data_IF_679836930393
#
_entry.id   IF_679836930393
#
_cell.length_a   1.000
_cell.length_b   1.000
_cell.length_c   1.000
_cell.angle_alpha   90.00
_cell.angle_beta   90.00
_cell.angle_gamma   90.00
#
_symmetry.space_group_name_H-M   'P 1'
#
loop_
_entity.id
_entity.type
_entity.pdbx_description
1 polymer ?
#
# COMPACT_ATOMS: atom_id res chain seq x y z
N UNK A 1 49.13 -43.05 53.64
CA UNK A 1 48.82 -41.62 54.18
C UNK A 1 47.52 -40.88 53.33
N UNK A 2 46.69 -40.80 54.00
CA UNK A 2 45.81 -39.77 54.75
C UNK A 2 45.69 -38.82 54.10
N UNK A 3 44.46 -37.99 54.09
CA UNK A 3 43.03 -38.14 54.16
C UNK A 3 42.15 -38.22 52.70
N UNK A 4 40.71 -38.53 52.92
CA UNK A 4 39.93 -38.68 54.02
C UNK A 4 39.13 -37.82 54.18
N UNK A 5 37.92 -38.06 53.50
CA UNK A 5 36.25 -37.19 54.00
C UNK A 5 35.57 -36.90 53.12
N UNK A 6 34.14 -38.58 52.77
CA UNK A 6 32.73 -38.24 53.62
C UNK A 6 32.12 -37.10 54.09
N UNK A 7 30.66 -36.46 54.16
CA UNK A 7 29.56 -37.55 54.25
C UNK A 7 28.85 -37.46 53.46
N UNK A 8 27.69 -38.16 53.27
CA UNK A 8 26.49 -38.41 52.39
C UNK A 8 25.25 -37.50 53.15
N UNK A 9 24.09 -37.87 52.31
CA UNK A 9 22.72 -38.48 52.79
C UNK A 9 21.92 -37.59 52.82
N UNK A 10 20.21 -37.58 52.47
CA UNK A 10 18.99 -37.15 52.15
C UNK A 10 18.13 -37.06 53.49
N UNK A 11 17.39 -36.76 53.68
CA UNK A 11 15.90 -37.26 54.50
C UNK A 11 15.10 -35.97 54.23
N UNK A 12 13.88 -36.58 53.84
CA UNK A 12 12.75 -35.75 53.78
C UNK A 12 11.87 -35.97 55.33
N UNK A 13 11.68 -34.71 55.54
CA UNK A 13 10.07 -34.67 56.21
C UNK A 13 8.51 -33.51 56.22
N UNK A 14 7.53 -33.94 55.66
CA UNK A 14 6.52 -33.08 55.41
C UNK A 14 6.11 -32.66 56.98
N UNK A 15 5.14 -31.83 57.32
CA UNK A 15 3.98 -31.08 57.81
C UNK A 15 3.73 -29.95 57.42
N UNK A 16 2.60 -30.15 57.57
CA UNK A 16 1.29 -28.62 56.76
C UNK A 16 0.94 -27.73 57.80
N UNK A 17 -0.20 -26.74 57.26
CA UNK A 17 -1.05 -25.82 57.56
C UNK A 17 -1.23 -24.71 58.37
N UNK A 18 -2.01 -24.21 57.86
CA UNK A 18 -2.67 -22.52 58.65
C UNK A 18 -1.77 -21.32 57.99
N UNK A 19 -2.78 -21.25 56.47
CA UNK A 19 -3.84 -20.61 56.85
C UNK A 19 -4.61 -18.80 57.42
N UNK A 20 -4.22 -18.28 56.36
CA UNK A 20 -4.79 -16.67 56.49
C UNK A 20 -5.17 -15.91 55.30
N UNK A 21 -6.44 -15.25 55.53
CA UNK A 21 -6.53 -14.25 53.85
C UNK A 21 -8.38 -13.91 54.34
N UNK A 22 -9.11 -12.82 54.55
CA UNK A 22 -8.52 -11.63 53.71
C UNK A 22 -9.35 -10.23 54.26
N UNK A 23 -9.02 -9.35 53.74
CA UNK A 23 -9.39 -8.14 53.90
C UNK A 23 -9.57 -7.45 52.83
N UNK A 24 -10.77 -7.26 52.46
CA UNK A 24 -11.36 -6.53 51.08
C UNK A 24 -11.70 -4.75 51.87
N UNK A 25 -12.30 -3.90 50.88
CA UNK A 25 -12.89 -3.39 49.90
C UNK A 25 -11.91 -2.26 49.30
N UNK A 26 -12.01 -1.21 48.60
CA UNK A 26 -12.32 0.19 47.54
C UNK A 26 -12.24 0.32 46.32
N UNK A 27 -12.99 0.49 45.50
CA UNK A 27 -13.42 0.40 44.52
C UNK A 27 -15.13 0.74 44.40
N UNK A 28 -15.51 1.33 43.24
CA UNK A 28 -15.03 2.95 42.85
C UNK A 28 -15.98 3.53 42.69
N UNK A 29 -15.91 5.46 41.81
CA UNK A 29 -16.39 5.89 41.60
C UNK A 29 -16.87 6.77 40.19
N UNK A 30 -17.57 7.08 39.24
CA UNK A 30 -17.03 8.09 38.06
C UNK A 30 -18.58 8.82 38.59
N UNK A 31 -18.43 9.69 37.16
CA UNK A 31 -17.59 10.80 36.63
C UNK A 31 -18.33 12.12 36.48
N UNK A 32 -17.43 13.18 36.24
CA UNK A 32 -18.00 14.89 36.31
C UNK A 32 -18.53 15.01 34.93
N UNK A 33 -19.96 15.68 35.12
CA UNK A 33 -20.37 16.35 33.83
C UNK A 33 -20.03 17.92 33.62
N UNK A 34 -20.27 18.70 32.41
CA UNK A 34 -20.51 19.53 31.39
C UNK A 34 -20.67 20.70 32.93
N UNK A 35 -20.26 22.33 32.90
CA UNK A 35 -20.97 23.25 33.01
C UNK A 35 -20.09 24.31 31.70
N UNK A 36 -20.94 24.39 30.98
CA UNK A 36 -20.74 26.27 30.35
C UNK A 36 -21.53 27.41 31.02
N UNK A 37 -20.83 28.52 30.28
CA UNK A 37 -21.64 30.25 30.83
C UNK A 37 -20.58 30.46 30.36
N UNK A 38 -21.44 31.61 29.28
CA UNK A 38 -21.03 32.89 28.87
C UNK A 38 -19.83 33.78 28.93
N UNK A 39 -19.06 34.41 27.75
CA UNK A 39 -19.61 35.69 27.19
C UNK A 39 -19.29 37.22 28.29
N UNK A 40 -17.88 37.23 27.61
CA UNK A 40 -17.46 38.89 27.86
C UNK A 40 -16.99 39.52 26.92
N UNK A 41 -18.07 40.13 26.51
CA UNK A 41 -17.70 41.12 25.42
C UNK A 41 -16.90 42.37 25.80
N UNK A 42 -16.09 42.64 25.25
CA UNK A 42 -15.89 44.30 25.06
C UNK A 42 -14.99 44.45 23.99
N UNK A 43 -15.16 45.94 23.44
CA UNK A 43 -14.32 46.41 21.95
C UNK A 43 -13.19 47.37 22.44
N UNK A 44 -12.32 47.52 20.92
CA UNK A 44 -11.64 48.59 20.37
C UNK A 44 -10.84 47.84 19.66
N UNK A 45 -10.95 48.02 18.19
CA UNK A 45 -10.51 49.60 17.45
C UNK A 45 -8.84 49.44 17.88
N UNK A 46 -7.84 49.40 16.64
CA UNK A 46 -8.11 50.33 15.81
C UNK A 46 -6.86 50.40 14.62
N UNK A 47 -7.34 50.52 13.17
CA UNK A 47 -5.95 50.64 12.10
C UNK A 47 -4.63 49.93 12.00
N UNK A 48 -5.07 49.44 10.48
CA UNK A 48 -3.72 49.02 10.19
C UNK A 48 -2.54 49.33 10.11
N UNK A 49 -1.03 48.23 9.57
CA UNK A 49 -0.41 48.93 8.33
C UNK A 49 -0.19 48.03 7.88
N UNK A 50 0.69 48.48 6.76
CA UNK A 50 1.65 47.22 5.63
C UNK A 50 2.84 47.51 6.28
N UNK A 51 3.30 45.98 6.13
CA UNK A 51 4.60 46.23 5.17
C UNK A 51 5.20 44.62 5.05
N UNK A 52 6.06 44.66 3.45
CA UNK A 52 6.08 43.54 3.02
C UNK A 52 7.77 44.07 2.74
N UNK A 53 8.76 42.71 2.90
CA UNK A 53 10.07 43.58 2.19
C UNK A 53 9.92 42.87 0.22
N UNK A 54 10.68 43.04 0.01
CA UNK A 54 10.66 42.35 -1.55
C UNK A 54 11.92 41.58 -2.25
N UNK A 55 12.36 41.08 -3.15
CA UNK A 55 13.75 40.81 -4.05
C UNK A 55 14.47 40.06 -3.10
N UNK A 56 15.33 39.28 -3.56
CA UNK A 56 15.34 38.80 -4.64
C UNK A 56 15.13 37.45 -4.99
N UNK A 57 15.22 35.92 -6.01
CA UNK A 57 15.43 36.55 -7.58
C UNK A 57 16.65 36.15 -7.79
N UNK A 58 16.76 34.78 -7.84
CA UNK A 58 17.90 34.00 -8.64
C UNK A 58 17.26 32.72 -9.86
N UNK A 59 16.66 33.15 -10.33
CA UNK A 59 16.58 31.71 -11.18
C UNK A 59 17.43 30.51 -11.59
N UNK A 60 17.24 29.68 -11.21
CA UNK A 60 17.90 28.28 -11.41
C UNK A 60 17.01 27.25 -12.04
N UNK A 61 16.54 27.18 -13.17
CA UNK A 61 16.27 26.03 -14.22
C UNK A 61 17.20 24.75 -14.21
N UNK A 62 16.62 24.14 -13.46
CA UNK A 62 17.25 22.91 -13.38
C UNK A 62 16.54 22.01 -14.26
N UNK A 63 16.78 22.31 -15.56
CA UNK A 63 16.35 20.95 -16.59
C UNK A 63 16.64 19.39 -16.17
N UNK A 64 15.46 18.86 -15.66
CA UNK A 64 15.61 17.68 -15.36
C UNK A 64 15.71 16.50 -16.93
N UNK A 65 15.86 15.91 -17.38
CA UNK A 65 16.19 14.96 -18.44
C UNK A 65 14.63 14.46 -18.93
N UNK A 66 13.59 14.73 -19.90
CA UNK A 66 13.09 14.03 -20.62
C UNK A 66 13.65 13.12 -21.17
N UNK A 67 14.02 11.66 -20.69
CA UNK A 67 14.05 11.06 -22.56
C UNK A 67 14.41 9.57 -21.79
N UNK A 68 13.40 8.58 -21.84
CA UNK A 68 13.23 7.57 -22.67
C UNK A 68 12.89 6.22 -22.95
N UNK A 69 11.60 6.12 -23.76
CA UNK A 69 10.71 4.82 -23.47
C UNK A 69 10.39 4.35 -25.10
N UNK A 70 11.59 4.44 -25.49
CA UNK A 70 11.26 4.34 -27.23
C UNK A 70 12.75 3.55 -27.41
N UNK A 71 12.36 2.29 -28.17
CA UNK A 71 13.15 1.76 -29.23
C UNK A 71 12.99 0.07 -28.79
N UNK A 72 12.53 -0.16 -29.28
CA UNK A 72 12.10 -1.77 -29.71
C UNK A 72 10.71 -2.53 -30.63
N UNK A 73 10.68 -1.95 -31.89
CA UNK A 73 9.61 -2.87 -32.32
C UNK A 73 10.29 -2.38 -34.12
N UNK A 74 11.31 -3.00 -34.56
CA UNK A 74 11.29 -3.59 -36.20
C UNK A 74 10.38 -4.50 -36.44
N UNK A 75 9.81 -4.01 -37.58
CA UNK A 75 8.30 -4.71 -38.46
C UNK A 75 8.83 -4.59 -39.94
N UNK A 76 8.49 -5.81 -40.69
CA UNK A 76 8.57 -5.60 -42.19
C UNK A 76 8.01 -6.67 -42.57
N UNK A 77 7.36 -7.11 -44.00
CA UNK A 77 7.01 -6.34 -44.08
C UNK A 77 5.60 -6.69 -44.58
N UNK A 78 4.32 -5.52 -45.17
CA UNK A 78 3.19 -5.82 -46.30
C UNK A 78 3.08 -6.65 -47.33
N UNK A 79 2.11 -7.47 -47.74
CA UNK A 79 1.44 -8.05 -49.06
C UNK A 79 0.20 -7.71 -49.04
N UNK A 80 -0.23 -7.09 -50.44
CA UNK A 80 -1.13 -6.34 -50.49
C UNK A 80 -2.23 -7.59 -51.22
N UNK A 81 -3.59 -7.53 -50.86
CA UNK A 81 -4.70 -8.00 -51.92
C UNK A 81 -6.08 -7.83 -51.54
N UNK A 82 -7.02 -6.71 -52.06
CA UNK A 82 -7.08 -6.80 -53.33
C UNK A 82 -9.04 -6.43 -52.97
N UNK A 83 -10.07 -5.82 -53.04
CA UNK A 83 -11.31 -5.44 -53.45
C UNK A 83 -11.92 -7.17 -53.69
N UNK A 84 -13.14 -7.19 -53.18
CA UNK A 84 -14.88 -7.49 -53.63
C UNK A 84 -15.80 -7.35 -52.60
N UNK A 85 -16.84 -6.55 -52.82
CA UNK A 85 -18.05 -6.63 -52.40
C UNK A 85 -19.33 -7.24 -53.05
N UNK A 86 -20.36 -8.01 -52.91
CA UNK A 86 -21.40 -7.08 -53.35
C UNK A 86 -22.24 -7.49 -52.05
N UNK A 87 -23.50 -7.16 -52.38
CA UNK A 87 -24.92 -6.47 -51.48
C UNK A 87 -25.96 -7.50 -51.40
N UNK A 88 -26.41 -8.08 -50.33
CA UNK A 88 -27.90 -8.46 -50.25
C UNK A 88 -28.29 -8.46 -48.41
N UNK A 89 -28.81 -7.76 -47.97
CA UNK A 89 -30.15 -7.88 -47.82
C UNK A 89 -31.13 -9.34 -47.50
N UNK A 90 -31.74 -8.94 -46.41
CA UNK A 90 -32.98 -9.32 -45.91
C UNK A 90 -33.09 -9.79 -44.45
N UNK A 91 -34.59 -9.07 -43.66
CA UNK A 91 -35.27 -9.65 -42.83
C UNK A 91 -34.54 -10.19 -41.64
N UNK A 92 -35.40 -9.82 -40.46
CA UNK A 92 -35.46 -10.18 -38.95
C UNK A 92 -36.72 -10.73 -38.90
N UNK A 93 -37.21 -12.18 -37.96
CA UNK A 93 -38.65 -12.22 -37.49
C UNK A 93 -38.27 -11.66 -35.73
N UNK A 94 -39.77 -11.38 -35.25
CA UNK A 94 -40.15 -11.45 -34.28
C UNK A 94 -40.86 -13.01 -34.31
N UNK A 95 -41.17 -13.38 -33.06
CA UNK A 95 -42.66 -14.12 -32.65
C UNK A 95 -42.45 -14.47 -31.29
N UNK A 96 -43.23 -14.11 -30.10
CA UNK A 96 -44.00 -14.54 -29.11
C UNK A 96 -42.87 -16.00 -27.77
N UNK A 97 -43.14 -15.35 -26.70
CA UNK A 97 -43.74 -16.36 -25.99
C UNK A 97 -44.73 -17.23 -26.10
N UNK A 98 -44.43 -18.20 -25.19
CA UNK A 98 -45.43 -18.53 -24.67
C UNK A 98 -44.93 -19.51 -23.54
N UNK A 99 -45.10 -19.70 -22.18
CA UNK A 99 -44.86 -20.67 -20.74
C UNK A 99 -45.79 -21.98 -21.02
N UNK A 100 -45.07 -23.08 -20.49
CA UNK A 100 -45.71 -24.57 -19.50
C UNK A 100 -44.81 -25.19 -18.40
N UNK A 101 -45.02 -25.49 -17.72
CA UNK A 101 -44.86 -26.00 -16.22
C UNK A 101 -43.64 -26.84 -16.39
N UNK A 102 -43.81 -26.76 -14.91
CA UNK A 102 -42.60 -27.92 -14.26
C UNK A 102 -42.98 -29.33 -14.24
N UNK A 103 -42.49 -30.26 -14.10
CA UNK A 103 -42.68 -31.35 -12.86
C UNK A 103 -41.45 -31.85 -12.54
N UNK A 104 -41.05 -31.95 -11.10
CA UNK A 104 -39.88 -31.88 -9.92
C UNK A 104 -39.32 -33.68 -10.26
N UNK A 105 -37.92 -33.64 -9.71
CA UNK A 105 -37.75 -34.68 -9.76
C UNK A 105 -36.72 -35.02 -8.40
N UNK A 106 -37.50 -35.26 -7.21
CA UNK A 106 -36.88 -35.89 -6.01
C UNK A 106 -34.96 -35.78 -5.67
N UNK A 107 -34.72 -34.98 -4.53
CA UNK A 107 -33.54 -34.81 -4.55
C UNK A 107 -33.36 -36.46 -3.39
N UNK A 108 -31.87 -37.46 -3.73
CA UNK A 108 -31.05 -37.53 -2.74
C UNK A 108 -29.52 -36.89 -2.60
N UNK A 109 -29.14 -36.96 -1.56
CA UNK A 109 -27.82 -36.28 -1.57
C UNK A 109 -26.72 -37.68 -1.49
N UNK A 110 -25.63 -36.67 -2.38
CA UNK A 110 -24.08 -37.53 -2.73
C UNK A 110 -23.16 -36.65 -1.59
N UNK A 111 -22.61 -37.74 -0.82
CA UNK A 111 -21.23 -36.93 0.34
C UNK A 111 -20.53 -37.99 -0.51
N UNK A 112 -19.01 -37.17 -0.18
CA UNK A 112 -17.53 -38.07 -0.69
C UNK A 112 -17.75 -37.94 -2.22
N UNK A 113 -16.65 -38.35 -3.19
CA UNK A 113 -14.72 -37.35 -2.40
C UNK A 113 -14.07 -36.80 -2.95
N UNK A 114 -13.59 -35.86 -2.82
CA UNK A 114 -12.27 -35.46 -1.95
C UNK A 114 -11.12 -35.47 -2.96
N UNK A 115 -10.03 -34.24 -2.77
CA UNK A 115 -8.95 -34.09 -2.76
C UNK A 115 -8.07 -34.13 -4.18
N UNK A 116 -7.91 -33.06 -5.24
CA UNK A 116 -6.90 -32.42 -5.48
C UNK A 116 -6.02 -32.33 -4.35
N UNK A 117 -4.54 -32.76 -4.85
CA UNK A 117 -3.22 -32.64 -4.06
C UNK A 117 -3.04 -31.34 -3.87
N UNK A 118 -3.56 -30.54 -2.60
CA UNK A 118 -2.61 -29.15 -2.23
C UNK A 118 -1.26 -29.53 -2.14
N UNK A 119 -0.51 -28.84 -3.40
CA UNK A 119 1.07 -28.98 -3.42
C UNK A 119 1.86 -28.36 -2.31
N UNK A 120 2.70 -29.02 -1.30
CA UNK A 120 3.63 -28.69 -0.32
C UNK A 120 4.32 -27.77 -0.57
N UNK A 121 3.86 -26.21 -1.24
CA UNK A 121 4.77 -24.64 -1.73
C UNK A 121 4.82 -24.72 -0.15
N UNK A 122 6.10 -24.00 0.30
CA UNK A 122 6.84 -23.51 1.48
C UNK A 122 5.58 -22.35 1.57
N UNK A 123 5.05 -22.21 3.08
CA UNK A 123 4.45 -21.13 3.24
C UNK A 123 5.24 -19.34 2.80
N UNK A 124 3.92 -19.04 2.56
CA UNK A 124 4.55 -17.12 2.67
C UNK A 124 5.40 -16.78 3.97
N UNK A 125 6.21 -16.12 3.70
CA UNK A 125 6.87 -15.15 4.75
C UNK A 125 6.05 -14.65 5.96
N UNK A 126 6.00 -15.06 7.45
CA UNK A 126 5.16 -13.94 7.94
C UNK A 126 5.60 -12.55 7.74
N UNK A 127 4.42 -11.28 7.68
CA UNK A 127 4.11 -10.14 7.74
C UNK A 127 4.18 -9.36 8.86
N UNK A 128 3.94 -10.28 9.90
CA UNK A 128 3.92 -9.70 11.13
C UNK A 128 4.60 -8.52 11.86
N UNK A 129 5.71 -8.85 11.93
CA UNK A 129 7.15 -7.74 12.57
C UNK A 129 6.92 -6.56 11.74
N UNK A 130 6.58 -6.68 10.11
CA UNK A 130 6.27 -5.48 9.47
C UNK A 130 4.77 -4.36 9.93
N UNK A 131 4.16 -5.33 9.82
CA UNK A 131 2.67 -5.14 10.30
C UNK A 131 2.85 -4.16 11.48
N UNK A 132 3.48 -4.75 12.81
CA UNK A 132 3.63 -4.01 14.24
C UNK A 132 4.33 -2.63 13.88
N UNK A 133 5.19 -3.28 13.02
CA UNK A 133 6.22 -1.32 13.04
C UNK A 133 5.03 -1.02 12.22
N UNK A 134 4.39 -0.92 10.89
CA UNK A 134 3.59 -0.18 10.32
C UNK A 134 2.45 0.69 11.36
N UNK A 135 1.71 -0.65 12.36
CA UNK A 135 0.37 0.30 13.25
C UNK A 135 1.23 0.80 14.51
N UNK A 136 3.02 0.97 14.53
CA UNK A 136 3.16 1.48 15.84
C UNK A 136 4.01 3.06 15.58
N UNK A 137 4.48 3.14 13.92
CA UNK A 137 5.18 4.51 13.41
C UNK A 137 4.34 5.03 12.30
N UNK A 138 3.35 4.20 11.51
CA UNK A 138 2.65 4.77 10.55
C UNK A 138 0.95 5.28 11.07
N UNK A 139 0.99 6.60 10.90
CA UNK A 139 -0.54 7.16 11.10
C UNK A 139 -1.22 6.55 10.34
N UNK A 140 -2.98 6.87 10.94
CA UNK A 140 -3.95 6.15 9.95
C UNK A 140 -3.96 7.39 8.78
N UNK A 141 -3.17 8.36 8.52
CA UNK A 141 -2.91 9.31 7.29
C UNK A 141 -1.98 9.16 6.33
N UNK A 142 -1.06 7.91 6.85
CA UNK A 142 0.02 7.28 6.07
C UNK A 142 1.03 8.57 6.35
N UNK A 143 0.98 9.04 7.46
CA UNK A 143 2.43 9.85 7.80
C UNK A 143 3.26 8.63 8.61
N UNK A 144 4.71 8.96 8.51
CA UNK A 144 5.73 8.32 9.08
C UNK A 144 6.24 8.59 9.97
N UNK A 145 6.89 8.06 10.94
CA UNK A 145 7.77 8.47 12.22
C UNK A 145 9.02 8.41 12.26
N UNK A 146 10.21 8.58 10.96
CA UNK A 146 11.12 7.84 10.73
C UNK A 146 12.19 8.19 11.88
N UNK A 147 12.09 9.32 12.74
CA UNK A 147 12.55 9.55 13.85
C UNK A 147 12.44 8.69 14.39
N UNK A 148 11.14 8.32 14.82
CA UNK A 148 10.78 7.30 15.51
C UNK A 148 11.77 5.84 15.41
N UNK A 149 11.28 5.02 14.14
CA UNK A 149 11.88 4.22 13.40
C UNK A 149 13.31 3.74 13.28
N UNK A 150 14.32 4.87 13.64
CA UNK A 150 15.68 4.57 13.96
C UNK A 150 15.83 3.92 14.99
N UNK A 151 15.17 3.60 16.18
CA UNK A 151 15.51 2.91 17.19
C UNK A 151 15.06 1.22 17.03
N UNK A 152 13.82 1.26 15.83
CA UNK A 152 13.88 -0.10 15.62
C UNK A 152 14.53 -0.67 14.67
N UNK A 153 15.33 -0.25 13.74
CA UNK A 153 16.57 -0.52 12.66
C UNK A 153 16.83 -1.97 13.00
N UNK A 154 17.28 -2.59 13.64
CA UNK A 154 17.23 -3.89 14.03
C UNK A 154 16.38 -4.63 13.68
N UNK A 155 15.01 -4.12 14.11
CA UNK A 155 13.40 -5.00 14.21
C UNK A 155 13.21 -4.94 12.62
N UNK A 156 13.25 -3.84 12.45
CA UNK A 156 13.02 -3.72 10.50
C UNK A 156 14.10 -4.36 10.00
N UNK A 157 15.46 -4.80 10.03
CA UNK A 157 16.42 -5.84 9.63
C UNK A 157 16.06 -7.43 9.61
N UNK A 158 15.74 -7.53 10.75
CA UNK A 158 15.34 -9.03 11.23
C UNK A 158 14.24 -9.23 10.33
N UNK A 159 13.02 -8.22 9.99
CA UNK A 159 11.91 -8.45 8.46
C UNK A 159 12.32 -8.71 7.45
N UNK A 160 13.15 -7.57 6.82
CA UNK A 160 14.21 -8.05 5.73
C UNK A 160 14.91 -9.11 5.21
N UNK A 161 15.65 -9.38 6.26
CA UNK A 161 16.12 -10.66 6.46
C UNK A 161 15.16 -11.71 6.30
N UNK A 162 13.85 -12.10 6.79
CA UNK A 162 12.86 -13.06 6.70
C UNK A 162 12.09 -13.14 5.18
N UNK A 163 12.48 -11.76 4.81
CA UNK A 163 12.02 -11.54 3.22
C UNK A 163 12.67 -12.50 2.58
N UNK A 164 14.82 -12.23 2.55
CA UNK A 164 15.63 -12.63 1.75
C UNK A 164 15.78 -13.82 2.19
N UNK A 165 15.50 -14.43 3.26
CA UNK A 165 16.16 -15.94 3.05
C UNK A 165 14.37 -16.68 2.41
N UNK A 166 13.64 -16.02 2.76
CA UNK A 166 12.32 -16.81 1.83
C UNK A 166 11.57 -16.16 0.45
N UNK A 167 12.77 -15.78 -0.48
CA UNK A 167 12.24 -15.52 -1.48
C UNK A 167 11.00 -16.06 -2.33
N UNK A 168 9.99 -15.34 -3.32
CA UNK A 168 8.75 -15.52 -3.81
C UNK A 168 8.55 -17.05 -4.29
N UNK A 169 7.99 -18.11 -4.32
CA UNK A 169 7.78 -19.09 -4.53
C UNK A 169 7.01 -19.31 -6.30
N UNK A 170 7.58 -19.91 -6.59
CA UNK A 170 6.57 -20.44 -7.50
C UNK A 170 5.04 -20.92 -7.55
N UNK A 171 5.07 -21.85 -6.82
CA UNK A 171 4.50 -22.57 -6.27
C UNK A 171 3.14 -21.49 -5.37
N UNK A 172 3.68 -20.56 -4.75
CA UNK A 172 2.15 -18.92 -3.94
C UNK A 172 1.57 -18.52 -5.12
N UNK A 173 0.14 -18.62 -4.63
CA UNK A 173 -1.09 -17.74 -5.33
C UNK A 173 -0.79 -16.46 -6.18
N UNK A 174 -1.12 -15.70 -6.60
CA UNK A 174 -1.16 -14.74 -7.23
C UNK A 174 -1.07 -13.47 -6.07
N UNK A 175 -2.20 -13.74 -4.92
CA UNK A 175 -2.31 -12.79 -3.90
C UNK A 175 -1.04 -12.76 -3.30
N UNK A 176 -0.51 -13.77 -2.43
CA UNK A 176 0.73 -14.70 -1.60
C UNK A 176 2.10 -13.58 -2.38
N UNK A 177 2.10 -13.71 -3.43
CA UNK A 177 3.28 -13.01 -4.24
C UNK A 177 3.17 -11.45 -4.81
N UNK A 178 2.14 -11.01 -5.07
CA UNK A 178 1.56 -9.32 -4.66
C UNK A 178 1.94 -9.04 -3.09
N UNK A 179 1.36 -9.49 -2.45
CA UNK A 179 1.42 -9.27 -0.81
C UNK A 179 3.06 -9.15 -0.33
N UNK A 180 3.91 -10.08 -1.00
CA UNK A 180 5.43 -9.90 -0.50
C UNK A 180 5.90 -8.48 -0.92
N UNK A 181 5.71 -8.76 -2.83
CA UNK A 181 6.51 -7.54 -3.60
C UNK A 181 6.13 -6.20 -3.23
N UNK A 182 5.16 -6.03 -2.42
CA UNK A 182 3.97 -4.55 -2.04
C UNK A 182 5.19 -4.57 -0.93
N UNK A 183 4.64 -5.34 -0.13
CA UNK A 183 5.53 -5.29 1.58
C UNK A 183 7.23 -5.10 1.44
N UNK A 184 7.91 -5.86 0.47
CA UNK A 184 9.12 -5.62 0.20
C UNK A 184 9.49 -4.23 0.03
N UNK A 185 8.83 -3.94 -1.24
CA UNK A 185 9.23 -2.52 -2.09
C UNK A 185 9.02 -1.56 -0.50
N UNK A 186 7.90 -1.35 -0.09
CA UNK A 186 7.80 -0.43 1.08
C UNK A 186 8.41 -0.65 2.13
N UNK A 187 8.89 -1.56 2.70
CA UNK A 187 10.04 -1.90 4.26
C UNK A 187 11.20 -1.42 3.83
N UNK A 188 11.75 -1.80 2.39
CA UNK A 188 13.08 -1.60 1.78
C UNK A 188 13.43 -0.12 1.53
N UNK A 189 12.31 0.58 0.70
CA UNK A 189 12.05 2.54 0.94
C UNK A 189 12.11 2.59 2.00
N UNK A 190 11.29 2.48 3.28
CA UNK A 190 11.41 2.43 4.85
C UNK A 190 13.05 2.41 5.29
N UNK A 191 13.72 1.56 4.97
CA UNK A 191 15.33 1.39 5.12
C UNK A 191 16.12 2.08 5.08
N UNK A 192 15.78 2.32 3.28
CA UNK A 192 16.41 3.09 2.58
C UNK A 192 16.36 4.75 2.24
N UNK A 193 15.12 5.53 3.23
CA UNK A 193 14.48 6.85 4.60
C UNK A 193 16.31 6.44 5.63
N UNK A 194 15.45 5.38 6.54
CA UNK A 194 16.31 5.70 8.04
C UNK A 194 17.81 5.29 7.69
N UNK A 195 18.29 4.68 6.75
CA UNK A 195 20.24 4.42 6.14
C UNK A 195 20.27 5.64 6.28
N UNK A 196 19.74 7.10 5.36
CA UNK A 196 19.64 8.26 5.13
C UNK A 196 19.27 9.36 5.75
N UNK A 197 18.55 8.77 6.76
CA UNK A 197 18.17 9.89 7.77
C UNK A 197 19.02 10.88 8.87
N UNK A 198 18.83 12.21 8.88
CA UNK A 198 18.16 13.15 8.29
C UNK A 198 18.02 13.21 6.79
N UNK A 199 17.17 13.24 6.52
CA UNK A 199 16.55 13.92 5.04
C UNK A 199 15.26 14.22 4.28
N UNK A 200 15.84 15.63 3.88
CA UNK A 200 14.58 15.95 3.35
C UNK A 200 13.40 15.44 2.20
N UNK A 201 14.40 14.94 1.07
CA UNK A 201 13.57 14.07 0.24
C UNK A 201 13.97 13.07 0.01
N UNK A 202 13.44 12.27 -0.39
CA UNK A 202 13.90 10.32 -0.62
C UNK A 202 14.85 10.94 -2.07
N UNK A 203 14.49 12.11 -2.72
CA UNK A 203 15.09 12.80 -4.27
C UNK A 203 16.38 12.87 -4.24
N UNK A 204 16.81 13.26 -2.14
CA UNK A 204 17.85 13.90 -1.85
C UNK A 204 19.43 12.53 -2.09
N UNK A 205 19.12 11.21 -2.13
CA UNK A 205 19.56 9.93 -2.28
C UNK A 205 20.02 9.98 -3.33
N UNK A 206 21.63 9.29 -3.23
CA UNK A 206 21.96 8.87 -4.42
C UNK A 206 22.09 9.55 -6.05
N UNK A 207 22.08 11.12 -5.45
CA UNK A 207 22.24 12.31 -7.26
C UNK A 207 20.97 12.04 -7.87
N UNK A 208 19.52 11.70 -7.02
CA UNK A 208 18.37 11.45 -7.61
C UNK A 208 17.81 10.22 -8.22
N UNK A 209 18.91 9.42 -7.85
CA UNK A 209 18.42 8.12 -8.50
C UNK A 209 18.59 7.09 -7.59
N UNK A 210 17.41 7.17 -6.31
CA UNK A 210 17.20 6.45 -5.33
C UNK A 210 16.54 4.85 -5.46
N UNK A 211 15.68 5.00 -6.50
CA UNK A 211 15.27 3.76 -6.91
C UNK A 211 15.81 2.96 -7.93
N UNK A 212 17.08 3.37 -8.57
CA UNK A 212 17.95 2.50 -9.52
C UNK A 212 18.89 1.96 -8.84
N UNK A 213 19.14 2.19 -7.76
CA UNK A 213 20.43 1.13 -6.67
C UNK A 213 20.10 0.03 -6.58
N UNK A 214 20.97 -1.35 -7.04
CA UNK A 214 20.96 -2.46 -6.62
C UNK A 214 21.56 -2.88 -5.55
N UNK A 215 20.46 -2.85 -4.51
CA UNK A 215 20.94 -3.05 -2.95
C UNK A 215 20.07 -4.38 -1.86
N UNK A 216 19.38 -4.24 -2.72
CA UNK A 216 17.90 -5.31 -2.03
C UNK A 216 18.19 -6.78 -2.59
N UNK A 217 18.72 -7.34 -1.21
CA UNK A 217 19.17 -9.24 -1.88
C UNK A 217 17.82 -9.74 -1.65
N UNK A 218 17.38 -10.34 -2.19
CA UNK A 218 16.12 -11.84 -1.91
C UNK A 218 16.33 -12.71 -2.16
N UNK A 219 16.64 -13.83 -1.74
CA UNK A 219 17.82 -15.10 -2.06
C UNK A 219 18.72 -14.77 -2.43
N UNK A 220 19.18 -15.11 -3.86
CA UNK A 220 20.51 -14.86 -4.48
C UNK A 220 20.47 -13.63 -5.74
N UNK A 221 19.23 -13.41 -5.22
CA UNK A 221 19.54 -12.01 -6.88
C UNK A 221 19.44 -10.85 -5.76
N UNK A 222 19.76 -9.62 -6.60
CA UNK A 222 20.14 -8.23 -5.89
C UNK A 222 19.11 -7.20 -7.08
N UNK A 223 17.90 -6.60 -6.23
CA UNK A 223 17.09 -5.91 -7.01
C UNK A 223 17.28 -4.63 -6.44
N UNK A 224 17.03 -3.35 -7.11
CA UNK A 224 16.46 -2.16 -6.85
C UNK A 224 14.91 -1.87 -6.86
N UNK A 225 14.44 -0.95 -6.37
CA UNK A 225 12.88 -0.45 -6.09
C UNK A 225 13.05 -0.56 -7.45
N UNK A 226 13.05 0.23 -8.73
CA UNK A 226 12.54 0.06 -9.88
C UNK A 226 12.44 -1.27 -10.40
N UNK A 227 13.50 -2.23 -10.33
CA UNK A 227 13.28 -3.72 -10.64
C UNK A 227 12.00 -4.01 -9.57
N UNK A 228 11.75 -4.15 -8.40
CA UNK A 228 10.19 -4.55 -7.88
C UNK A 228 9.17 -3.85 -8.50
N UNK A 229 9.12 -2.62 -8.52
CA UNK A 229 7.58 -2.34 -9.27
C UNK A 229 7.56 -2.26 -10.95
N UNK A 230 8.39 -1.80 -11.69
CA UNK A 230 8.34 -1.98 -13.31
C UNK A 230 8.90 -3.34 -13.89
N UNK A 231 9.81 -4.21 -13.60
CA UNK A 231 10.24 -5.34 -14.14
C UNK A 231 9.42 -6.68 -13.09
N UNK A 232 8.95 -6.35 -12.02
CA UNK A 232 7.71 -7.31 -11.30
C UNK A 232 6.30 -7.02 -11.27
N UNK A 233 6.02 -6.20 -10.45
CA UNK A 233 4.58 -5.81 -9.87
C UNK A 233 4.11 -5.25 -11.13
N UNK A 234 4.38 -4.30 -12.01
CA UNK A 234 3.54 -3.56 -13.18
C UNK A 234 3.04 -4.69 -14.06
N UNK A 235 3.88 -5.28 -14.58
CA UNK A 235 4.32 -6.31 -15.87
C UNK A 235 3.60 -7.41 -15.51
N UNK A 236 3.87 -8.40 -14.35
CA UNK A 236 3.22 -9.74 -14.09
C UNK A 236 2.26 -9.57 -13.44
N UNK A 237 1.47 -8.68 -12.87
CA UNK A 237 0.73 -8.41 -11.90
C UNK A 237 -0.52 -7.58 -12.80
N UNK A 238 -0.72 -6.91 -13.73
CA UNK A 238 -1.15 -6.23 -14.15
C UNK A 238 -2.82 -5.00 -13.08
N UNK A 239 -1.99 -4.51 -11.89
CA UNK A 239 -3.02 -4.37 -11.03
C UNK A 239 -2.94 -2.74 -11.05
N UNK A 240 -3.42 -1.84 -11.78
CA UNK A 240 -3.50 -0.66 -11.37
C UNK A 240 -3.78 0.27 -9.80
N UNK A 241 -4.45 -0.94 -9.15
CA UNK A 241 -4.08 -0.30 -7.51
C UNK A 241 -3.13 -0.39 -7.02
N UNK A 242 -1.98 -1.00 -7.48
CA UNK A 242 -0.28 -0.94 -7.13
C UNK A 242 -0.09 0.29 -6.90
N UNK A 243 -0.69 1.12 -7.28
CA UNK A 243 0.06 2.78 -6.88
C UNK A 243 -0.76 3.11 -5.66
N UNK A 244 -1.02 2.61 -5.54
CA UNK A 244 -1.60 3.25 -3.81
C UNK A 244 -1.50 2.26 -2.66
N UNK A 245 -0.42 1.45 -2.86
CA UNK A 245 0.12 0.19 -2.26
C UNK A 245 1.23 0.67 -1.81
N UNK A 246 2.33 1.28 -3.16
CA UNK A 246 3.50 0.97 -2.95
C UNK A 246 3.58 2.37 -2.67
N UNK A 247 4.37 3.09 -1.48
CA UNK A 247 4.72 4.27 -0.84
C UNK A 247 6.10 4.50 -1.62
N UNK A 248 6.66 5.43 -1.67
CA UNK A 248 7.55 6.07 -2.54
C UNK A 248 8.02 7.53 -1.43
N UNK A 249 7.91 7.79 -0.18
CA UNK A 249 8.37 7.84 0.92
C UNK A 249 8.06 9.49 0.60
N UNK A 250 7.40 10.12 -0.24
CA UNK A 250 7.37 11.64 -0.32
C UNK A 250 5.58 12.23 -0.16
N UNK A 251 5.53 13.79 0.37
CA UNK A 251 4.49 14.37 0.83
C UNK A 251 3.32 13.89 -0.61
N UNK A 252 3.69 14.19 -1.10
CA UNK A 252 2.74 13.76 -2.71
C UNK A 252 2.26 12.10 -2.90
N UNK A 253 2.92 11.22 -2.46
CA UNK A 253 2.65 10.06 -2.58
C UNK A 253 1.80 9.18 -1.97
N UNK A 254 1.09 8.18 -2.43
CA UNK A 254 0.10 7.86 -2.07
C UNK A 254 0.16 7.21 -0.22
N UNK A 255 -0.94 7.58 0.20
CA UNK A 255 -0.69 7.08 2.12
C UNK A 255 0.06 5.58 2.20
N UNK A 256 1.07 5.43 3.38
CA UNK A 256 1.53 3.97 3.25
C UNK A 256 0.33 3.59 3.92
N UNK A 257 -0.28 2.57 4.15
CA UNK A 257 -0.78 1.57 4.77
C UNK A 257 0.04 1.10 6.10
N UNK A 258 -0.83 1.65 7.39
CA UNK A 258 -0.52 1.03 8.49
C UNK A 258 -0.77 -0.25 8.79
N UNK A 259 -0.49 -0.98 8.05
CA UNK A 259 -0.88 -2.59 8.28
C UNK A 259 -0.19 -3.10 7.04
N UNK A 260 0.37 -4.31 7.21
CA UNK A 260 0.98 -5.31 6.30
C UNK A 260 -0.04 -5.99 5.44
N UNK A 261 0.86 -5.90 3.96
CA UNK A 261 -0.35 -6.68 2.85
C UNK A 261 -0.13 -8.28 3.25
N UNK A 262 -1.42 -9.01 3.12
CA UNK A 262 -1.83 -10.18 3.07
C UNK A 262 -2.02 -11.16 2.19
N UNK A 263 -2.11 -12.18 1.61
CA UNK A 263 -3.00 -12.73 0.95
C UNK A 263 -4.57 -12.97 0.71
N UNK A 264 -5.00 -12.90 2.31
CA UNK A 264 -6.35 -12.35 2.43
C UNK A 264 -6.79 -11.25 2.36
N UNK A 265 -5.80 -9.93 2.44
CA UNK A 265 -6.66 -8.58 2.57
C UNK A 265 -6.37 -8.07 1.45
N UNK A 266 -5.23 -8.60 0.54
CA UNK A 266 -4.89 -7.61 -0.80
C UNK A 266 -6.10 -7.08 -0.92
N UNK A 267 -6.93 -7.97 -1.85
CA UNK A 267 -7.74 -7.69 -2.56
C UNK A 267 -8.98 -6.12 -2.17
N UNK A 268 -9.19 -6.17 -0.83
CA UNK A 268 -9.88 -5.43 -0.06
C UNK A 268 -9.12 -4.20 0.53
N UNK A 269 -7.63 -4.07 0.82
CA UNK A 269 -6.68 -2.91 1.04
C UNK A 269 -6.59 -2.23 -0.18
N UNK A 270 -5.96 -2.89 -1.20
CA UNK A 270 -6.15 -2.49 -2.57
C UNK A 270 -7.65 -1.24 -3.07
N UNK A 271 -8.48 -2.29 -3.32
CA UNK A 271 -9.88 -1.31 -3.26
C UNK A 271 -9.82 -0.35 -2.34
N UNK A 272 -9.75 -0.20 -0.90
CA UNK A 272 -9.72 0.98 -0.01
C UNK A 272 -8.68 2.14 -0.12
N UNK A 273 -7.63 1.35 -0.78
CA UNK A 273 -6.81 2.81 -0.51
C UNK A 273 -6.76 3.48 -1.91
N UNK A 274 -7.75 2.75 -3.03
CA UNK A 274 -7.50 3.25 -4.46
C UNK A 274 -8.45 4.48 -4.28
N UNK A 275 -9.85 4.14 -3.59
CA UNK A 275 -11.18 4.49 -3.20
C UNK A 275 -10.67 6.05 -2.35
N UNK A 276 -9.96 5.33 -1.09
CA UNK A 276 -9.26 6.78 -0.34
C UNK A 276 -8.59 7.80 -1.29
N UNK A 277 -7.61 7.30 -2.11
CA UNK A 277 -6.61 8.34 -2.50
C UNK A 277 -7.41 8.93 -3.51
N UNK A 278 -8.56 8.60 -4.44
CA UNK A 278 -8.71 9.26 -5.68
C UNK A 278 -10.13 10.30 -5.00
N UNK A 279 -10.69 10.14 -3.94
CA UNK A 279 -11.37 10.69 -3.62
C UNK A 279 -10.73 12.02 -2.48
N UNK A 280 -9.52 11.81 -2.16
CA UNK A 280 -8.59 12.71 -1.03
C UNK A 280 -8.49 14.31 -1.70
N UNK A 281 -9.33 15.27 -0.97
CA UNK A 281 -9.04 16.71 -1.67
C UNK A 281 -7.66 16.69 -1.51
N UNK A 282 -6.45 16.50 -0.57
CA UNK A 282 -4.52 16.79 -0.91
C UNK A 282 -4.21 16.07 -2.03
N UNK A 283 -4.69 14.85 -2.44
CA UNK A 283 -4.38 14.29 -3.95
C UNK A 283 -4.73 14.96 -4.82
N UNK A 284 -6.60 14.65 -5.21
CA UNK A 284 -6.97 15.09 -5.99
C UNK A 284 -8.50 16.47 -5.79
N UNK A 285 -8.71 17.19 -6.68
CA UNK A 285 -10.17 17.45 -6.84
C UNK A 285 -10.90 17.16 -8.36
N UNK A 286 -12.00 16.63 -7.94
CA UNK A 286 -12.78 15.81 -8.76
C UNK A 286 -14.21 16.77 -8.94
N UNK A 287 -14.00 17.26 -9.70
CA UNK A 287 -15.89 17.70 -10.60
C UNK A 287 -16.17 17.73 -12.21
N UNK A 288 -17.41 17.56 -12.58
CA UNK A 288 -18.14 17.00 -13.21
C UNK A 288 -17.80 17.14 -14.63
N UNK A 289 -17.23 18.67 -14.93
CA UNK A 289 -16.29 19.02 -15.81
C UNK A 289 -14.99 19.58 -16.09
N UNK A 290 -14.13 19.09 -14.80
CA UNK A 290 -12.14 19.06 -14.65
C UNK A 290 -12.07 18.39 -13.53
N UNK A 291 -11.05 17.61 -13.43
CA UNK A 291 -10.34 17.20 -12.41
C UNK A 291 -8.82 17.54 -12.46
N UNK A 292 -8.76 17.78 -11.27
CA UNK A 292 -7.06 18.22 -10.97
C UNK A 292 -6.70 16.91 -9.96
N UNK A 293 -5.62 16.04 -10.90
CA UNK A 293 -5.39 14.85 -9.70
C UNK A 293 -3.68 15.00 -9.98
N UNK A 294 -3.57 13.87 -9.14
CA UNK A 294 -2.18 13.82 -8.50
C UNK A 294 -0.94 13.22 -9.62
N UNK A 295 0.04 13.50 -9.66
CA UNK A 295 1.25 13.17 -10.95
C UNK A 295 0.95 11.68 -11.34
N UNK A 296 0.49 11.11 -9.97
CA UNK A 296 0.73 9.53 -10.36
C UNK A 296 0.16 9.03 -11.58
N UNK A 297 -1.15 9.81 -11.89
CA UNK A 297 -1.91 9.78 -13.30
C UNK A 297 -1.38 9.99 -14.35
N UNK A 298 -0.36 10.85 -14.22
CA UNK A 298 0.30 11.16 -15.70
C UNK A 298 1.79 10.28 -15.81
N UNK A 299 2.34 10.06 -14.61
CA UNK A 299 3.70 8.98 -15.00
C UNK A 299 2.72 7.36 -15.24
N UNK A 300 2.16 7.14 -14.72
CA UNK A 300 1.58 5.46 -15.19
C UNK A 300 0.27 5.46 -15.60
N UNK A 301 0.08 6.38 -16.46
CA UNK A 301 -1.34 6.61 -17.55
C UNK A 301 -1.05 5.30 -18.09
N UNK A 302 -0.23 4.84 -18.86
CA UNK A 302 -0.29 3.34 -19.21
C UNK A 302 -1.35 2.05 -18.60
N UNK A 303 -1.02 2.25 -17.51
CA UNK A 303 -1.64 1.15 -16.52
C UNK A 303 -3.41 1.51 -15.93
N UNK A 304 -3.46 3.00 -15.72
CA UNK A 304 -4.86 3.44 -15.61
C UNK A 304 -5.82 2.95 -16.85
N UNK A 305 -5.29 2.84 -18.05
CA UNK A 305 -6.06 2.95 -19.54
C UNK A 305 -6.37 4.30 -19.53
N UNK A 306 -7.91 4.33 -19.96
CA UNK A 306 -8.79 5.41 -19.82
C UNK A 306 -9.06 6.30 -18.53
N UNK A 307 -8.04 7.17 -18.03
CA UNK A 307 -8.52 8.11 -16.63
C UNK A 307 -9.72 8.48 -16.20
N UNK A 308 -10.53 9.03 -17.34
CA UNK A 308 -11.88 9.03 -16.76
C UNK A 308 -12.89 8.34 -16.60
N UNK A 309 -12.39 6.90 -17.28
CA UNK A 309 -13.46 5.40 -16.81
C UNK A 309 -12.74 4.64 -15.54
N UNK A 310 -11.53 5.23 -15.36
CA UNK A 310 -10.88 4.44 -14.28
C UNK A 310 -11.09 5.78 -13.05
N UNK A 311 -10.76 6.46 -13.16
CA UNK A 311 -11.84 7.49 -11.73
C UNK A 311 -13.29 7.65 -11.52
N UNK A 312 -13.98 7.12 -12.78
CA UNK A 312 -15.43 7.39 -12.65
C UNK A 312 -15.50 5.54 -11.81
N UNK A 313 -15.14 4.79 -11.88
CA UNK A 313 -14.89 3.44 -11.07
C UNK A 313 -14.54 3.72 -9.29
N UNK A 314 -14.45 4.48 -8.51
CA UNK A 314 -13.46 4.77 -7.61
C UNK A 314 -14.11 6.29 -7.05
N UNK A 315 -14.45 7.68 -7.98
CA UNK A 315 -14.93 8.44 -7.38
C UNK A 315 -16.71 8.92 -6.45
N UNK A 316 -16.86 9.36 -6.25
CA UNK A 316 -17.75 9.83 -5.48
C UNK A 316 -18.74 10.53 -6.67
N UNK A 317 -17.90 11.56 -7.37
CA UNK A 317 -18.59 12.64 -8.29
C UNK A 317 -18.47 12.28 -9.83
N UNK A 318 -19.28 11.75 -10.13
CA UNK A 318 -19.72 11.21 -12.07
C UNK A 318 -18.79 12.55 -12.58
N UNK A 319 -17.89 11.98 -13.68
CA UNK A 319 -16.98 12.83 -14.18
C UNK A 319 -17.54 12.34 -15.46
N UNK A 320 -17.48 13.74 -16.42
CA UNK A 320 -17.86 13.86 -17.87
C UNK A 320 -16.92 13.43 -18.64
N UNK A 321 -17.21 12.48 -19.48
CA UNK A 321 -15.89 11.97 -20.61
C UNK A 321 -15.94 13.37 -20.93
N UNK A 322 -15.93 14.45 -21.44
CA UNK A 322 -15.17 16.20 -22.06
C UNK A 322 -14.39 16.47 -20.89
N UNK A 323 -14.40 16.06 -19.61
CA UNK A 323 -13.74 16.46 -18.60
C UNK A 323 -12.67 16.95 -18.55
N UNK A 324 -12.11 18.17 -18.65
CA UNK A 324 -10.92 18.61 -18.45
C UNK A 324 -9.80 18.43 -17.58
N UNK A 325 -9.38 17.56 -18.34
CA UNK A 325 -7.60 16.56 -16.91
C UNK A 325 -6.66 17.77 -16.82
N UNK A 326 -6.19 17.61 -15.61
CA UNK A 326 -4.56 18.82 -15.19
C UNK A 326 -4.28 17.92 -14.10
N UNK A 327 -3.14 18.10 -13.76
CA UNK A 327 -1.78 17.21 -12.96
C UNK A 327 -1.58 18.49 -11.79
N UNK A 328 -1.46 17.98 -10.88
CA UNK A 328 -0.94 18.73 -9.65
C UNK A 328 0.39 19.08 -9.92
N UNK A 329 1.01 19.81 -8.55
CA UNK A 329 2.75 19.83 -8.45
C UNK A 329 2.51 18.43 -7.30
N UNK A 330 4.02 17.72 -7.68
CA UNK A 330 4.28 17.10 -6.45
C UNK A 330 5.45 17.45 -5.72
N UNK A 331 5.10 17.33 -4.70
CA UNK A 331 5.51 17.59 -3.46
C UNK A 331 6.57 16.38 -3.06
N UNK A 332 7.75 16.55 -3.08
CA UNK A 332 8.84 15.51 -2.79
C UNK A 332 9.49 15.31 -1.27
N UNK A 333 8.94 16.31 -0.67
CA UNK A 333 9.42 16.16 0.85
C UNK A 333 8.92 15.28 1.78
N UNK A 334 9.62 15.05 2.69
CA UNK A 334 9.41 12.93 3.58
C UNK A 334 7.59 13.19 4.20
N UNK A 335 7.19 12.10 4.11
CA UNK A 335 5.94 11.92 4.48
C UNK A 335 6.25 11.87 6.16
N UNK A 336 6.58 12.51 7.12
CA UNK A 336 6.73 12.69 7.97
C UNK A 336 5.51 13.30 8.50
#
# INVERSE_FOLDING_TARGET
MIRSFLFALSLLAFISCQSEKPKEKAEPNPPAQLTALEEVVDKHSTTAENNAPKVSAEDTVHVFPQERATLLSEAAPVVNAEKTTPKEAISAPKIKTKATEIPQKDTKPSKLATNTPETNSPAAPSHKTWDALLQQYVSSAGKVNYKGLLNEKARLQAYLDELAANPVNKGWSRNEKLAYWINAYNAFTVKLILDNYPVSSITDIHDGKPWDMKWIKLGAQTYSLNNIENDIIRPQFKEPRIHFAVNCAAVSCPPLLNHAWEADNINRYLEQQARSFINNPRYNTIRANAVEISKIFEWYASDFGNIIDYLNHYSETQIGREAKVSYRKYDWELNE
#
